data_IF_649759713562
#
_entry.id   IF_649759713562
#
_cell.length_a   1.000
_cell.length_b   1.000
_cell.length_c   1.000
_cell.angle_alpha   90.00
_cell.angle_beta   90.00
_cell.angle_gamma   90.00
#
_symmetry.space_group_name_H-M   'P 1'
#
loop_
_entity.id
_entity.type
_entity.pdbx_description
1 polymer ?
#
# COMPACT_ATOMS: atom_id res chain seq x y z
N UNK A 1 18.20 13.72 -10.30
CA UNK A 1 17.62 12.74 -10.05
C UNK A 1 16.87 11.82 -10.51
N UNK A 2 17.28 10.82 -10.40
CA UNK A 2 16.19 9.58 -11.29
C UNK A 2 14.67 9.33 -10.19
N UNK A 3 13.61 9.14 -11.20
CA UNK A 3 12.69 8.77 -10.56
C UNK A 3 12.63 7.68 -9.96
N UNK A 4 11.64 7.23 -9.33
CA UNK A 4 11.15 6.07 -8.22
C UNK A 4 11.08 5.57 -9.37
N UNK A 5 11.46 3.99 -9.58
CA UNK A 5 11.20 2.83 -10.04
C UNK A 5 10.03 2.10 -9.86
N UNK A 6 8.83 1.68 -10.47
CA UNK A 6 7.56 1.17 -9.93
C UNK A 6 7.96 -0.61 -10.92
N UNK A 7 7.65 -1.57 -10.55
CA UNK A 7 7.16 -2.42 -10.43
C UNK A 7 6.03 -3.01 -10.73
N UNK A 8 5.10 -3.10 -11.47
CA UNK A 8 3.50 -2.79 -10.94
C UNK A 8 3.18 -4.73 -12.38
N UNK A 9 2.47 -5.31 -10.87
CA UNK A 9 2.13 -6.50 -11.86
C UNK A 9 0.61 -6.20 -11.59
N UNK A 10 0.46 -6.07 -13.18
CA UNK A 10 -0.89 -5.78 -13.30
C UNK A 10 -2.24 -7.52 -12.86
N UNK A 11 -3.90 -7.14 -13.27
CA UNK A 11 -4.42 -8.08 -12.80
C UNK A 11 -6.02 -7.67 -13.09
N UNK A 12 -6.78 -8.59 -13.41
CA UNK A 12 -7.52 -8.36 -14.08
C UNK A 12 -8.87 -7.92 -12.95
N UNK A 13 -9.80 -6.66 -13.07
CA UNK A 13 -10.33 -6.58 -12.38
C UNK A 13 -11.65 -7.16 -12.36
N UNK A 14 -11.71 -7.72 -11.09
CA UNK A 14 -12.55 -8.72 -10.63
C UNK A 14 -12.79 -9.00 -8.79
N UNK A 15 -13.52 -9.93 -8.56
CA UNK A 15 -14.35 -9.58 -7.22
C UNK A 15 -13.28 -11.12 -6.40
N UNK A 16 -11.86 -11.87 -7.20
CA UNK A 16 -10.64 -12.73 -6.87
C UNK A 16 -9.50 -12.16 -6.58
N UNK A 17 -8.99 -12.76 -5.15
CA UNK A 17 -7.86 -12.52 -5.06
C UNK A 17 -6.58 -13.00 -6.11
N UNK A 18 -6.18 -11.88 -6.50
CA UNK A 18 -5.06 -13.03 -7.52
C UNK A 18 -3.65 -12.94 -6.42
N UNK A 19 -2.57 -13.75 -7.50
CA UNK A 19 -0.93 -13.54 -7.03
C UNK A 19 -0.98 -14.23 -5.37
N UNK A 20 -2.16 -14.60 -4.66
CA UNK A 20 -1.91 -15.62 -3.55
C UNK A 20 -2.34 -16.72 -3.84
N UNK A 21 -1.99 -17.70 -3.24
CA UNK A 21 -2.20 -19.39 -3.23
C UNK A 21 -3.98 -19.14 -2.54
N UNK A 22 -4.37 -20.20 -2.85
CA UNK A 22 -5.93 -20.12 -2.56
C UNK A 22 -5.96 -21.86 -1.99
N UNK A 23 -6.52 -21.79 -0.97
CA UNK A 23 -6.68 -23.26 -0.23
C UNK A 23 -5.39 -23.81 0.56
N UNK A 24 -4.70 -22.69 0.76
CA UNK A 24 -3.23 -23.13 1.36
C UNK A 24 -2.59 -21.75 2.19
N UNK A 25 -2.23 -22.13 3.53
CA UNK A 25 -1.37 -21.07 4.45
C UNK A 25 -0.02 -20.72 3.93
N UNK A 26 0.39 -19.70 4.22
CA UNK A 26 0.89 -18.85 3.53
C UNK A 26 1.80 -17.44 4.28
N UNK A 27 2.69 -17.04 4.23
CA UNK A 27 2.77 -15.76 5.39
C UNK A 27 2.92 -14.74 4.05
N UNK A 28 2.13 -13.40 4.46
CA UNK A 28 1.79 -12.73 3.31
C UNK A 28 3.46 -11.80 3.37
N UNK A 29 4.17 -11.82 3.97
CA UNK A 29 5.20 -11.20 4.25
C UNK A 29 6.20 -11.69 2.75
N UNK A 30 6.27 -12.76 2.81
CA UNK A 30 6.71 -13.58 1.68
C UNK A 30 5.91 -13.65 0.32
N UNK A 31 4.99 -12.88 0.42
CA UNK A 31 4.06 -13.17 -0.72
C UNK A 31 4.42 -11.45 -1.99
N UNK A 32 5.13 -10.85 -1.28
CA UNK A 32 6.17 -9.81 -2.25
C UNK A 32 7.31 -10.07 -2.04
N UNK A 33 8.13 -9.87 -3.18
CA UNK A 33 9.85 -9.37 -2.87
C UNK A 33 10.37 -8.48 -3.07
N UNK A 34 11.65 -8.13 -1.84
CA UNK A 34 12.22 -6.95 -2.12
C UNK A 34 12.64 -6.59 -3.86
N UNK A 35 13.40 -5.70 -4.64
CA UNK A 35 13.69 -5.92 -5.64
C UNK A 35 14.74 -4.49 -5.59
N UNK A 36 16.45 -4.43 -5.48
CA UNK A 36 17.01 -3.46 -5.40
C UNK A 36 16.37 -2.03 -6.06
N UNK A 37 17.07 -0.81 -6.05
CA UNK A 37 16.35 0.01 -6.43
C UNK A 37 14.88 0.24 -6.58
N UNK A 38 13.82 -0.66 -6.50
CA UNK A 38 12.62 -0.54 -6.78
C UNK A 38 11.51 -0.68 -5.72
N UNK A 39 10.70 -0.27 -6.67
CA UNK A 39 9.21 -0.16 -5.75
C UNK A 39 8.64 -1.77 -6.54
N UNK A 40 8.15 -2.33 -5.90
CA UNK A 40 7.36 -3.69 -6.28
C UNK A 40 5.54 -2.88 -5.59
N UNK A 41 4.91 -3.54 -6.91
CA UNK A 41 3.49 -3.38 -6.07
C UNK A 41 2.62 -4.24 -6.61
N UNK A 42 2.15 -5.04 -6.08
CA UNK A 42 1.54 -6.38 -6.48
C UNK A 42 0.18 -6.11 -6.14
N UNK A 43 -0.97 -6.13 -6.97
CA UNK A 43 -2.50 -5.16 -6.67
C UNK A 43 -3.09 -6.80 -6.68
N UNK A 44 -4.07 -7.37 -5.67
CA UNK A 44 -4.24 -8.15 -5.26
C UNK A 44 -5.60 -8.32 -5.62
N UNK A 45 -6.35 -7.46 -5.22
CA UNK A 45 -7.97 -6.87 -5.68
C UNK A 45 -8.01 -5.18 -5.90
N UNK A 46 -8.81 -5.36 -7.41
CA UNK A 46 -9.55 -3.74 -7.66
C UNK A 46 -10.61 -3.86 -8.37
N UNK A 47 -11.50 -2.83 -7.49
CA UNK A 47 -13.19 -2.65 -8.02
C UNK A 47 -13.46 -1.48 -7.69
N UNK A 48 -14.59 -0.89 -7.68
CA UNK A 48 -15.32 0.23 -7.82
C UNK A 48 -14.97 0.69 -6.33
N UNK A 49 -14.86 -0.03 -5.07
CA UNK A 49 -15.06 0.28 -3.86
C UNK A 49 -13.53 0.22 -3.62
N UNK A 50 -12.72 0.09 -4.09
CA UNK A 50 -11.18 0.34 -3.87
C UNK A 50 -9.85 -0.78 -4.12
N UNK A 51 -9.10 -0.99 -3.42
CA UNK A 51 -7.78 -2.17 -3.82
C UNK A 51 -7.40 -2.65 -2.68
N UNK A 52 -6.64 -3.78 -3.12
CA UNK A 52 -5.94 -3.99 -1.95
C UNK A 52 -4.90 -4.36 -2.90
N UNK A 53 -3.26 -3.98 -1.93
CA UNK A 53 -1.80 -4.48 -2.75
C UNK A 53 -1.05 -5.16 -1.73
N UNK A 54 -0.23 -5.65 -1.55
CA UNK A 54 1.05 -5.37 -1.32
C UNK A 54 2.08 -4.53 -1.94
N UNK A 55 3.13 -4.24 -1.06
CA UNK A 55 4.04 -3.07 -1.89
C UNK A 55 5.84 -3.75 -0.93
N UNK A 56 6.42 -3.58 -1.58
CA UNK A 56 7.38 -3.96 -1.17
C UNK A 56 8.24 -2.53 -1.77
N UNK A 57 9.26 -1.89 -0.66
CA UNK A 57 10.03 -0.71 -0.83
C UNK A 57 11.86 -0.88 -0.81
N UNK A 58 12.73 -0.95 -1.76
CA UNK A 58 14.19 -0.89 -1.60
C UNK A 58 14.41 0.16 -0.93
N UNK A 59 16.09 0.20 -0.37
CA UNK A 59 16.49 1.14 0.81
C UNK A 59 16.34 2.75 -0.20
N UNK A 60 16.32 3.81 0.47
CA UNK A 60 16.35 4.68 -0.12
C UNK A 60 15.22 5.54 -1.10
N UNK A 61 14.02 4.63 -1.35
CA UNK A 61 12.82 5.07 -1.70
C UNK A 61 12.05 5.90 -1.26
N UNK A 62 11.54 6.69 -1.90
CA UNK A 62 10.50 7.89 -1.02
C UNK A 62 9.29 8.27 -2.13
N UNK A 63 8.18 8.44 -1.66
CA UNK A 63 6.94 7.94 -2.55
C UNK A 63 5.78 9.73 -1.84
N UNK A 64 5.44 10.66 -2.80
CA UNK A 64 4.98 11.73 -2.16
C UNK A 64 3.57 10.91 -3.41
N UNK A 65 2.12 11.05 -2.19
CA UNK A 65 1.26 10.64 -3.12
C UNK A 65 0.31 12.08 -3.36
N UNK A 66 -0.86 12.52 -3.68
CA UNK A 66 -1.92 12.89 -3.87
C UNK A 66 -3.33 12.67 -2.96
N UNK A 67 -3.56 13.41 -2.02
CA UNK A 67 -5.07 13.40 -1.40
C UNK A 67 -5.96 12.44 -2.02
N UNK A 68 -5.97 10.99 -1.54
CA UNK A 68 -7.12 10.32 -1.94
C UNK A 68 -8.12 10.81 -1.88
N UNK A 69 -9.37 9.90 -2.57
CA UNK A 69 -10.75 10.09 -2.28
C UNK A 69 -11.17 9.70 -1.14
N UNK A 70 -10.64 7.96 -0.78
CA UNK A 70 -11.15 7.60 0.40
C UNK A 70 -9.65 7.29 1.83
N UNK A 71 -10.59 6.70 2.89
CA UNK A 71 -9.07 6.35 3.74
C UNK A 71 -8.39 5.41 3.29
N UNK A 72 -7.31 4.81 3.52
CA UNK A 72 -6.61 3.52 3.33
C UNK A 72 -5.98 3.16 4.50
N UNK A 73 -6.11 1.85 4.89
CA UNK A 73 -5.37 1.08 5.89
C UNK A 73 -3.93 0.55 5.52
N UNK A 74 -3.06 0.73 6.15
CA UNK A 74 -1.83 0.54 5.80
C UNK A 74 -1.26 -0.47 7.32
N UNK A 75 -1.04 -1.34 6.65
CA UNK A 75 -0.66 -2.88 7.81
C UNK A 75 1.16 -2.89 7.30
N UNK A 76 2.28 -2.57 8.59
CA UNK A 76 3.53 -2.82 8.03
C UNK A 76 3.81 -4.32 8.48
N UNK A 77 4.44 -4.81 7.48
CA UNK A 77 4.91 -6.49 7.31
C UNK A 77 6.10 -6.42 7.54
N UNK A 78 7.15 -5.75 6.93
CA UNK A 78 8.32 -5.86 7.61
C UNK A 78 9.20 -4.57 7.26
N UNK A 79 10.70 -4.46 7.96
CA UNK A 79 10.95 -3.35 7.43
C UNK A 79 10.75 -1.78 8.87
N UNK A 80 11.12 -0.80 8.23
CA UNK A 80 10.35 0.50 8.76
C UNK A 80 10.19 1.58 7.68
N UNK A 81 9.33 2.76 8.10
CA UNK A 81 9.40 3.83 7.08
C UNK A 81 9.17 4.77 7.79
N UNK A 82 9.02 5.95 7.00
CA UNK A 82 9.03 7.25 7.69
C UNK A 82 7.93 7.65 7.20
N UNK A 83 6.53 8.32 7.92
CA UNK A 83 5.91 8.92 6.92
C UNK A 83 4.96 9.99 7.61
N UNK A 84 4.54 10.57 6.57
CA UNK A 84 4.32 12.41 6.80
C UNK A 84 2.78 12.29 6.25
N UNK A 85 2.02 12.45 7.27
CA UNK A 85 0.58 12.77 7.07
C UNK A 85 0.25 14.15 7.58
N UNK A 86 0.10 15.22 6.26
CA UNK A 86 -0.15 16.53 6.07
C UNK A 86 0.99 16.85 6.93
N UNK A 87 1.19 17.59 7.99
CA UNK A 87 1.92 17.98 9.08
C UNK A 87 2.38 16.99 10.40
N UNK A 88 2.32 16.10 9.88
CA UNK A 88 2.31 14.80 11.03
C UNK A 88 2.95 13.97 10.79
N UNK A 89 4.27 13.52 11.56
CA UNK A 89 5.62 12.63 11.31
C UNK A 89 5.06 11.25 12.29
N UNK A 90 5.07 9.98 11.13
CA UNK A 90 5.20 8.93 12.04
C UNK A 90 6.53 7.84 12.05
N UNK A 91 6.89 7.31 12.76
CA UNK A 91 7.66 5.94 12.62
C UNK A 91 7.32 4.77 12.48
N UNK A 92 7.32 4.54 11.54
CA UNK A 92 6.15 3.08 11.31
C UNK A 92 7.35 1.60 11.09
N UNK A 93 7.29 0.70 12.13
CA UNK A 93 7.67 -0.94 11.19
C UNK A 93 6.91 -1.66 11.77
N UNK A 94 7.68 -2.65 11.38
CA UNK A 94 7.05 -4.20 11.53
C UNK A 94 5.87 -4.29 12.68
N UNK A 95 4.77 -4.66 11.86
CA UNK A 95 3.80 -5.11 13.24
C UNK A 95 2.34 -3.29 12.79
N UNK A 96 3.10 -2.52 12.93
CA UNK A 96 2.47 -1.30 12.90
C UNK A 96 0.86 -1.10 12.28
N UNK A 97 0.11 -0.78 12.29
CA UNK A 97 -0.72 -0.69 11.52
C UNK A 97 -1.54 1.11 11.44
N UNK A 98 -2.00 2.10 10.56
CA UNK A 98 -2.39 3.10 10.75
C UNK A 98 -3.13 3.17 9.47
N UNK A 99 -4.57 4.23 9.62
CA UNK A 99 -5.05 4.51 8.89
C UNK A 99 -4.76 6.09 8.14
N UNK A 100 -4.33 5.63 6.75
CA UNK A 100 -4.44 7.37 5.83
C UNK A 100 -5.68 7.57 5.89
N UNK A 101 -5.58 8.82 6.58
CA UNK A 101 -7.31 9.61 6.28
C UNK A 101 -7.11 10.36 4.60
N UNK A 102 -8.64 10.13 4.04
CA UNK A 102 -8.49 10.30 2.75
C UNK A 102 -8.83 12.06 2.49
N UNK A 103 -8.64 12.13 1.22
CA UNK A 103 -8.51 14.05 0.77
C UNK A 103 -6.64 14.91 1.88
N UNK A 104 -6.22 13.87 2.53
CA UNK A 104 -4.79 14.65 3.32
C UNK A 104 -3.56 13.96 2.35
N UNK A 105 -2.79 14.39 2.13
CA UNK A 105 -1.56 14.50 1.01
C UNK A 105 -1.03 13.29 2.23
N UNK A 106 -0.02 12.65 1.64
CA UNK A 106 1.03 12.03 2.39
C UNK A 106 1.87 11.34 1.88
N UNK A 107 2.98 11.37 2.44
CA UNK A 107 4.29 10.85 1.76
C UNK A 107 5.39 9.59 2.62
N UNK A 108 6.22 8.93 2.31
CA UNK A 108 6.93 7.99 2.70
C UNK A 108 8.29 7.86 2.46
N UNK A 109 8.75 7.37 3.12
CA UNK A 109 10.47 7.49 3.07
C UNK A 109 11.13 5.94 3.54
N UNK A 110 12.08 5.52 2.84
CA UNK A 110 12.30 4.26 3.60
C UNK A 110 13.62 4.01 3.72
N UNK A 111 13.89 4.51 4.97
CA UNK A 111 15.36 4.38 5.32
C UNK A 111 16.84 3.06 4.95
N UNK A 112 15.89 2.03 4.79
CA UNK A 112 16.63 0.58 4.73
C UNK A 112 15.57 -0.29 3.74
N UNK A 113 13.99 -0.67 4.13
CA UNK A 113 13.62 -1.61 3.61
C UNK A 113 12.17 -1.40 4.52
N UNK A 114 11.35 -1.68 3.41
CA UNK A 114 9.95 -1.69 3.59
C UNK A 114 8.87 -2.78 2.69
N UNK A 115 7.97 -3.38 3.97
CA UNK A 115 6.69 -4.04 3.01
C UNK A 115 5.63 -3.78 3.75
N UNK A 116 4.44 -3.64 2.80
CA UNK A 116 3.19 -3.14 3.87
C UNK A 116 2.01 -3.80 2.55
N UNK A 117 0.99 -3.91 3.31
CA UNK A 117 -0.10 -4.78 2.87
C UNK A 117 -1.17 -3.11 2.79
N UNK A 118 -1.35 -2.53 1.63
CA UNK A 118 -2.27 -1.18 1.89
C UNK A 118 -4.22 -1.67 1.14
N UNK A 119 -4.49 -1.32 1.82
CA UNK A 119 -6.29 -1.09 1.58
C UNK A 119 -6.57 -0.13 1.13
N UNK A 120 -7.07 0.37 -0.20
CA UNK A 120 -7.55 1.91 -0.56
C UNK A 120 -8.72 1.97 -0.48
N UNK A 121 -9.37 2.64 -0.01
CA UNK A 121 -11.27 2.66 -0.31
C UNK A 121 -11.16 3.94 -1.18
N UNK A 122 -12.25 3.69 -1.89
CA UNK A 122 -12.89 4.97 -2.68
C UNK A 122 -13.96 5.36 -2.83
N UNK A 123 -14.11 6.90 -2.81
CA UNK A 123 -15.65 6.92 -2.74
C UNK A 123 -16.21 7.12 -3.81
N UNK A 124 -17.15 6.04 -4.07
CA UNK A 124 -17.70 5.39 -5.37
C UNK A 124 -18.67 6.65 -5.97
N UNK A 125 -19.61 7.62 -5.33
CA UNK A 125 -19.78 8.87 -5.44
C UNK A 125 -21.49 8.28 -5.32
N UNK A 126 -21.85 6.94 -4.34
CA UNK A 126 -22.79 6.91 -3.59
C UNK A 126 -23.32 7.34 -2.70
N UNK A 127 -24.52 7.28 -2.34
CA UNK A 127 -25.33 8.43 -0.72
C UNK A 127 -24.76 7.10 -0.27
N UNK A 128 -24.92 7.63 0.95
CA UNK A 128 -24.57 6.81 2.34
C UNK A 128 -25.83 5.93 2.26
N UNK A 129 -25.31 4.97 2.94
CA UNK A 129 -26.39 3.92 2.64
C UNK A 129 -27.32 4.39 4.54
N UNK A 130 -28.34 4.38 4.19
CA UNK A 130 -29.24 4.99 5.33
C UNK A 130 -29.56 3.37 6.15
N UNK A 131 -29.52 2.31 7.63
CA UNK A 131 -29.65 2.02 8.13
C UNK A 131 -30.52 2.01 9.28
#
# INVERSE_FOLDING_TARGET
>A
NEPTKYVSIDFKEDLMIDHLPKAAIFSLVDAVEYEEGKIVSKTLVKNESGSMSLLSFSKDQQLSTHAAPGDALLIALDGEMKLTIGDEHFDIKKGDTIVLPGKIPHGLKIPEKFKMLLIVTKDSGRLPRLV
#
